data_IF_087085956999
#
_entry.id   IF_087085956999
#
_cell.length_a   1.000
_cell.length_b   1.000
_cell.length_c   1.000
_cell.angle_alpha   90.00
_cell.angle_beta   90.00
_cell.angle_gamma   90.00
#
_symmetry.space_group_name_H-M   'P 1'
#
loop_
_entity.id
_entity.type
_entity.pdbx_description
1 polymer ?
#
# COMPACT_ATOMS: atom_id res chain seq x y z
N UNK A 1 -24.77 25.40 -2.36
CA UNK A 1 -25.25 24.08 -3.07
C UNK A 1 -24.24 23.35 -3.82
N UNK A 2 -23.95 24.18 -4.93
CA UNK A 2 -22.65 23.22 -5.71
C UNK A 2 -21.75 22.93 -5.59
N UNK A 3 -20.98 24.11 -4.32
CA UNK A 3 -19.62 23.65 -4.22
C UNK A 3 -19.56 22.68 -3.23
N UNK A 4 -20.93 22.51 -2.38
CA UNK A 4 -20.50 21.40 -1.69
C UNK A 4 -20.65 20.11 -2.30
N UNK A 5 -21.41 19.86 -3.28
CA UNK A 5 -21.35 18.59 -3.77
C UNK A 5 -20.09 18.47 -4.77
N UNK A 6 -19.56 19.69 -5.49
CA UNK A 6 -18.43 19.06 -6.08
C UNK A 6 -17.12 18.74 -4.37
N UNK A 7 -17.22 19.28 -3.71
CA UNK A 7 -16.36 19.05 -2.36
C UNK A 7 -16.78 17.40 -2.05
N UNK A 8 -18.02 17.09 -1.79
CA UNK A 8 -18.25 15.56 -1.33
C UNK A 8 -17.91 15.01 -2.80
N UNK A 9 -18.04 15.38 -4.31
CA UNK A 9 -17.81 14.17 -4.95
C UNK A 9 -16.29 14.14 -5.02
N UNK A 10 -15.32 14.77 -4.56
CA UNK A 10 -13.66 14.99 -4.52
C UNK A 10 -13.77 14.21 -3.27
N UNK A 11 -14.23 13.99 -2.18
CA UNK A 11 -13.89 13.31 -1.05
C UNK A 11 -14.14 11.52 -1.37
N UNK A 12 -15.41 11.76 -1.68
CA UNK A 12 -15.59 10.26 -2.07
C UNK A 12 -14.54 9.48 -3.26
N UNK A 13 -14.22 10.22 -4.22
CA UNK A 13 -13.11 9.82 -5.38
C UNK A 13 -11.91 9.18 -4.20
N UNK A 14 -11.45 10.41 -3.41
CA UNK A 14 -10.42 10.23 -2.61
C UNK A 14 -10.50 8.91 -1.90
N UNK A 15 -11.86 8.93 -1.19
CA UNK A 15 -11.99 7.27 -0.34
C UNK A 15 -12.23 5.98 -0.80
N UNK A 16 -12.68 5.89 -2.67
CA UNK A 16 -12.54 5.19 -3.45
C UNK A 16 -10.85 4.74 -3.52
N UNK A 17 -10.28 5.90 -4.12
CA UNK A 17 -8.73 5.60 -4.19
C UNK A 17 -7.61 5.27 -2.87
N UNK A 18 -8.67 5.02 -1.78
CA UNK A 18 -7.49 5.25 -0.46
C UNK A 18 -7.96 3.56 -0.34
N UNK A 19 -9.38 2.66 -0.88
CA UNK A 19 -9.98 1.90 -0.74
C UNK A 19 -9.13 1.14 -1.24
N UNK A 20 -9.20 1.46 -2.89
CA UNK A 20 -8.14 0.63 -3.66
C UNK A 20 -7.12 0.57 -3.52
N UNK A 21 -5.88 1.55 -3.36
CA UNK A 21 -4.43 1.68 -3.05
C UNK A 21 -4.77 0.18 -1.89
N UNK A 22 -5.14 0.06 -0.60
CA UNK A 22 -5.16 -0.02 0.42
C UNK A 22 -5.51 -1.81 0.34
N UNK A 23 -6.70 -2.11 -0.78
CA UNK A 23 -7.32 -3.50 -1.20
C UNK A 23 -5.72 -4.17 -2.09
N UNK A 24 -5.05 -3.03 -3.19
CA UNK A 24 -3.97 -3.26 -3.82
C UNK A 24 -2.43 -3.99 -3.13
N UNK A 25 -2.30 -3.17 -2.45
CA UNK A 25 -1.67 -3.74 -1.53
C UNK A 25 -1.54 -4.97 -0.92
N UNK A 26 -2.57 -4.90 0.09
CA UNK A 26 -3.05 -6.29 0.87
C UNK A 26 -2.78 -7.43 -0.02
N UNK A 27 -3.76 -7.20 -1.31
CA UNK A 27 -3.63 -8.30 -2.24
C UNK A 27 -1.94 -8.75 -2.79
N UNK A 28 -1.39 -7.72 -3.62
CA UNK A 28 0.12 -7.95 -3.70
C UNK A 28 1.03 -8.54 -2.54
N UNK A 29 0.69 -7.73 -1.24
CA UNK A 29 1.65 -8.64 0.05
C UNK A 29 0.94 -9.90 0.57
N UNK A 30 -0.35 -10.24 0.27
CA UNK A 30 -0.43 -11.55 0.45
C UNK A 30 0.13 -12.26 -1.09
N UNK A 31 0.30 -12.51 -1.96
CA UNK A 31 1.12 -13.06 -2.91
C UNK A 31 2.28 -13.43 -2.50
N UNK A 32 3.34 -12.35 -1.87
CA UNK A 32 4.58 -12.25 -1.97
C UNK A 32 4.96 -13.32 -0.34
N UNK A 33 3.80 -13.16 0.06
CA UNK A 33 4.50 -13.60 1.46
C UNK A 33 5.43 -12.90 2.52
N UNK A 34 5.37 -13.35 3.84
CA UNK A 34 6.28 -12.67 4.68
C UNK A 34 7.51 -12.56 4.64
N UNK A 35 8.15 -13.48 3.62
CA UNK A 35 9.71 -13.64 3.28
C UNK A 35 10.28 -12.40 3.08
N UNK A 36 9.37 -11.65 2.01
CA UNK A 36 10.07 -10.75 1.33
C UNK A 36 9.44 -9.34 1.91
N UNK A 37 8.45 -9.05 2.72
CA UNK A 37 8.17 -7.57 3.37
C UNK A 37 8.10 -7.83 4.85
N UNK A 38 8.71 -8.71 5.83
CA UNK A 38 9.31 -8.36 7.24
C UNK A 38 8.03 -8.11 7.57
N UNK A 39 6.77 -7.94 7.38
CA UNK A 39 5.64 -7.44 8.20
C UNK A 39 4.37 -8.33 7.75
N UNK A 40 3.74 -8.71 8.21
CA UNK A 40 2.48 -9.47 7.35
C UNK A 40 1.03 -8.26 6.83
N UNK A 41 0.97 -8.77 5.47
CA UNK A 41 -0.25 -8.58 4.68
C UNK A 41 -1.19 -7.46 5.60
N UNK A 42 -1.57 -7.92 6.63
CA UNK A 42 -2.58 -7.16 7.44
C UNK A 42 -2.16 -5.94 7.85
N UNK A 43 -0.83 -6.13 8.13
CA UNK A 43 -0.41 -4.60 8.74
C UNK A 43 0.01 -3.60 7.37
N UNK A 44 0.78 -3.93 6.62
CA UNK A 44 0.99 -3.50 5.64
C UNK A 44 -0.77 -2.70 5.07
N UNK A 45 -1.72 -3.33 4.85
CA UNK A 45 -3.04 -3.01 4.57
C UNK A 45 -3.62 -1.80 5.56
N UNK A 46 -2.93 -2.07 7.02
CA UNK A 46 -3.72 -0.99 7.92
C UNK A 46 -2.91 0.42 7.61
N UNK A 47 -1.38 0.38 7.43
CA UNK A 47 -0.57 1.68 7.42
C UNK A 47 -1.03 2.13 5.98
N UNK A 48 -1.13 1.49 5.12
CA UNK A 48 -1.89 2.12 3.69
C UNK A 48 -3.45 2.83 3.90
N UNK A 49 -4.06 2.02 4.99
CA UNK A 49 -5.51 2.20 5.06
C UNK A 49 -5.45 3.85 5.65
N UNK A 50 -4.56 4.14 6.63
CA UNK A 50 -4.43 5.64 7.62
C UNK A 50 -3.57 6.37 6.80
N UNK A 51 -2.35 5.98 5.98
CA UNK A 51 -1.77 6.33 5.32
C UNK A 51 -1.59 6.53 4.02
N UNK A 52 -2.79 6.42 3.25
CA UNK A 52 -2.81 6.32 1.63
C UNK A 52 -1.66 6.42 0.61
N UNK A 53 -1.08 7.69 0.54
CA UNK A 53 -0.08 8.12 -0.35
C UNK A 53 1.49 7.11 0.76
N UNK A 54 1.54 7.64 1.90
CA UNK A 54 2.79 6.89 2.95
C UNK A 54 2.69 6.13 2.46
N UNK A 55 1.89 5.02 2.96
CA UNK A 55 2.09 3.48 2.73
C UNK A 55 2.27 2.78 2.22
N UNK A 56 1.90 3.55 0.82
CA UNK A 56 1.67 2.72 -0.47
C UNK A 56 2.90 3.20 -0.86
N UNK A 57 3.97 4.23 -0.55
CA UNK A 57 5.10 4.49 -0.70
C UNK A 57 5.96 4.36 -0.17
N UNK A 58 5.77 3.51 0.95
CA UNK A 58 6.78 3.10 2.10
C UNK A 58 7.03 1.30 1.35
N UNK A 59 5.40 1.01 1.25
CA UNK A 59 5.51 -0.52 0.50
C UNK A 59 5.53 -0.56 -0.61
N UNK A 60 5.95 0.25 -1.34
CA UNK A 60 6.68 0.69 -2.89
C UNK A 60 8.02 0.55 -2.86
N UNK A 61 8.75 1.04 -1.93
CA UNK A 61 10.07 1.82 -1.62
C UNK A 61 10.53 0.16 -0.84
N UNK A 62 9.93 -0.33 -0.05
CA UNK A 62 10.64 -1.88 0.37
C UNK A 62 10.78 -2.59 -0.85
N UNK A 63 9.65 -2.35 -1.40
CA UNK A 63 9.47 -3.74 -2.78
C UNK A 63 9.92 -3.45 -4.11
N UNK A 64 10.39 -1.31 -4.47
CA UNK A 64 11.24 -1.63 -5.74
C UNK A 64 12.50 -0.86 -5.22
N UNK A 65 12.97 -0.68 -4.12
CA UNK A 65 14.12 -0.60 -3.52
C UNK A 65 14.91 -1.92 -3.65
N UNK A 66 15.97 -2.03 -4.58
CA UNK A 66 16.94 -2.84 -5.05
C UNK A 66 17.80 -3.49 -3.58
N UNK A 67 17.59 -3.43 -2.39
CA UNK A 67 18.26 -3.43 -0.99
C UNK A 67 17.29 -4.78 -1.03
N UNK A 68 16.24 -5.42 -1.47
CA UNK A 68 16.27 -6.37 -1.87
C UNK A 68 16.85 -7.66 -2.89
N UNK A 69 18.31 -7.35 -3.14
CA UNK A 69 19.11 -8.12 -3.82
C UNK A 69 19.86 -8.95 -3.00
N UNK A 70 19.15 -10.16 -2.52
CA UNK A 70 19.89 -11.39 -2.14
C UNK A 70 21.34 -11.43 -2.14
N UNK A 71 21.93 -11.49 -1.73
CA UNK A 71 22.73 -12.42 -0.90
C UNK A 71 22.47 -13.41 -0.01
N UNK A 72 21.77 -14.44 -0.34
CA UNK A 72 21.80 -16.05 0.44
C UNK A 72 22.87 -16.27 -0.76
N UNK A 73 24.24 -16.67 0.36
CA UNK A 73 25.25 -17.33 -0.23
C UNK A 73 25.00 -19.05 -0.99
N UNK A 74 24.73 -19.23 -1.89
CA UNK A 74 25.20 -20.33 -1.74
C UNK A 74 26.35 -21.12 -1.32
N UNK A 75 26.02 -21.94 -0.35
CA UNK A 75 26.57 -22.88 0.47
C UNK A 75 26.97 -21.87 1.56
#
# INVERSE_FOLDING_TARGET
>A
MVWQFWLTLLLAVLLFINLYLTAAVYVDAKKRGLDQLNLPPGIWALVTFIFPLWGFFVYWLMHHSTLAFRERPPF
#
